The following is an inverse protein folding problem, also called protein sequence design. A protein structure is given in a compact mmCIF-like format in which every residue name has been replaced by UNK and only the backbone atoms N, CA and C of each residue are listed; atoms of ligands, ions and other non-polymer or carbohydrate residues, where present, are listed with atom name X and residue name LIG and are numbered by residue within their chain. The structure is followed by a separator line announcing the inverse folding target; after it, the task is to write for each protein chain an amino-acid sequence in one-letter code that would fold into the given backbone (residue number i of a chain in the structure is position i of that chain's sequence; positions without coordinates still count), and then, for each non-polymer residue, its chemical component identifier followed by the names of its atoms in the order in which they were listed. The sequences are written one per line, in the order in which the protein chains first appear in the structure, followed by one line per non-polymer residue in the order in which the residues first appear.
data_IF_894314958764
#
_entry.id   IF_894314958764
#
_cell.length_a   1.000
_cell.length_b   1.000
_cell.length_c   1.000
_cell.angle_alpha   90.00
_cell.angle_beta   90.00
_cell.angle_gamma   90.00
#
_symmetry.space_group_name_H-M   'P 1'
#
loop_
_entity.id
_entity.type
_entity.pdbx_description
1 polymer ?
#
# COMPACT_ATOMS: atom_id res chain seq x y z
N UNK A 1 -8.52 12.76 0.88
CA UNK A 1 -7.77 11.95 0.38
C UNK A 1 -7.95 10.53 1.06
N UNK A 2 -8.70 9.85 0.23
CA UNK A 2 -8.91 8.24 0.70
C UNK A 2 -7.75 7.56 0.29
N UNK A 3 -6.48 7.47 0.56
CA UNK A 3 -5.91 6.95 0.77
C UNK A 3 -4.85 5.44 1.75
N UNK A 4 -5.12 4.39 1.48
CA UNK A 4 -5.19 3.27 2.18
C UNK A 4 -3.89 2.45 1.80
N UNK A 5 -2.81 2.06 3.07
CA UNK A 5 -2.17 1.44 3.06
C UNK A 5 -2.48 -0.02 2.76
N UNK A 6 -1.55 -0.65 1.80
CA UNK A 6 -2.02 -2.44 1.74
C UNK A 6 -0.71 -2.64 1.62
N UNK A 7 -0.54 -3.72 2.75
CA UNK A 7 0.74 -4.28 3.12
C UNK A 7 0.78 -5.93 2.07
N UNK A 8 1.51 -5.96 1.29
CA UNK A 8 1.74 -7.60 0.90
C UNK A 8 2.99 -8.49 1.38
N UNK A 9 2.61 -9.79 2.26
CA UNK A 9 3.22 -10.41 3.11
C UNK A 9 3.97 -11.82 1.75
N UNK A 10 5.14 -12.17 2.37
CA UNK A 10 5.95 -13.19 1.77
C UNK A 10 5.95 -13.32 0.11
N UNK A 11 5.28 -14.65 -0.34
CA UNK A 11 5.13 -14.30 -1.80
C UNK A 11 4.11 -13.74 -2.21
N UNK A 12 3.47 -12.91 -2.09
CA UNK A 12 2.81 -11.89 -2.62
C UNK A 12 3.22 -11.02 -2.69
N UNK A 13 4.35 -10.68 -2.35
CA UNK A 13 5.07 -9.46 -2.21
C UNK A 13 5.83 -9.70 -3.46
N UNK A 14 6.35 -10.64 -3.34
CA UNK A 14 7.59 -11.17 -4.63
C UNK A 14 7.24 -11.70 -6.10
N UNK A 15 5.70 -11.97 -5.69
CA UNK A 15 4.84 -12.66 -6.92
C UNK A 15 4.34 -11.58 -7.62
N UNK A 16 3.20 -10.89 -6.78
CA UNK A 16 1.81 -10.32 -7.03
C UNK A 16 2.66 -8.61 -7.33
N UNK A 17 3.42 -8.77 -5.51
CA UNK A 17 4.28 -6.82 -5.61
C UNK A 17 5.23 -6.72 -6.87
N UNK A 18 5.71 -7.27 -7.24
CA UNK A 18 6.56 -7.39 -8.61
C UNK A 18 5.80 -7.41 -9.66
N UNK A 19 4.46 -7.92 -10.05
CA UNK A 19 4.05 -7.89 -11.29
C UNK A 19 3.25 -6.28 -11.21
N UNK A 20 2.85 -5.77 -10.15
CA UNK A 20 2.16 -4.47 -10.24
C UNK A 20 3.10 -3.50 -10.13
N UNK A 21 4.59 -3.83 -10.06
CA UNK A 21 5.82 -2.63 -9.72
C UNK A 21 6.19 -2.60 -11.35
N UNK A 22 5.89 -3.70 -11.54
CA UNK A 22 6.28 -4.13 -13.44
C UNK A 22 4.99 -3.07 -14.15
N UNK A 23 4.12 -3.44 -13.97
CA UNK A 23 3.04 -2.93 -14.52
C UNK A 23 2.86 -1.22 -14.73
N UNK A 24 3.33 -1.06 -13.59
CA UNK A 24 3.14 0.60 -13.30
C UNK A 24 4.34 1.24 -13.50
N UNK A 25 5.55 0.95 -13.88
CA UNK A 25 6.62 0.93 -15.06
C UNK A 25 6.69 1.13 -16.24
N UNK A 26 5.44 0.37 -16.60
CA UNK A 26 5.48 -0.27 -18.08
C UNK A 26 4.26 0.39 -18.82
N UNK A 27 3.20 0.47 -17.83
CA UNK A 27 1.95 1.17 -18.58
C UNK A 27 1.63 2.71 -17.47
N UNK A 28 1.73 4.24 -18.12
CA UNK A 28 1.14 4.89 -17.30
C UNK A 28 -0.03 5.14 -17.19
N UNK A 29 -1.49 4.22 -16.77
CA UNK A 29 -2.06 4.17 -16.53
C UNK A 29 -2.63 3.28 -15.29
N UNK A 30 -4.10 3.73 -14.86
CA UNK A 30 -4.48 2.50 -13.88
C UNK A 30 -4.30 1.55 -13.97
N UNK A 31 -4.70 1.04 -12.63
CA UNK A 31 -4.28 -0.40 -12.20
C UNK A 31 -5.59 -0.77 -11.46
N UNK A 32 -6.30 -2.12 -12.08
CA UNK A 32 -6.95 -2.45 -10.95
C UNK A 32 -6.54 -3.96 -10.44
N UNK A 33 -7.17 -3.89 -8.73
CA UNK A 33 -6.24 -4.85 -8.18
C UNK A 33 -7.66 -6.03 -7.31
N UNK A 34 -7.84 -7.16 -7.61
CA UNK A 34 -8.97 -7.88 -7.29
C UNK A 34 -8.20 -8.58 -6.24
N UNK A 35 -8.82 -8.25 -4.84
CA UNK A 35 -8.05 -9.38 -3.52
C UNK A 35 -9.42 -9.80 -2.88
N UNK A 36 -9.50 -10.95 -2.66
CA UNK A 36 -10.09 -11.92 -2.08
C UNK A 36 -9.62 -12.21 -0.46
N UNK A 37 -10.63 -12.55 0.56
CA UNK A 37 -9.90 -12.57 1.83
C UNK A 37 -8.73 -11.62 2.14
N UNK A 38 -9.20 -10.35 2.25
CA UNK A 38 -8.04 -9.25 2.79
C UNK A 38 -7.98 -9.20 3.75
N UNK A 39 -7.10 -8.97 4.82
CA UNK A 39 -7.06 -8.67 6.44
C UNK A 39 -7.37 -6.85 6.49
N UNK A 40 -8.32 -6.89 6.84
CA UNK A 40 -8.27 -5.09 7.50
C UNK A 40 -7.31 -5.15 9.03
N UNK A 41 -6.69 -4.49 8.51
CA UNK A 41 -5.96 -3.99 10.11
C UNK A 41 -6.61 -2.28 10.36
N UNK A 42 -6.34 -1.82 11.58
CA UNK A 42 -6.36 -0.18 11.82
C UNK A 42 -5.08 0.37 12.36
N UNK A 43 -4.04 -0.27 12.05
CA UNK A 43 -2.99 0.12 11.80
C UNK A 43 -2.70 1.58 10.86
N UNK A 44 -2.07 2.66 11.28
CA UNK A 44 -2.43 3.69 10.62
C UNK A 44 -3.67 4.49 10.37
N UNK A 45 -4.73 3.99 10.54
CA UNK A 45 -6.04 4.30 10.06
C UNK A 45 -6.28 3.22 9.60
N UNK A 46 -7.47 3.24 8.41
CA UNK A 46 -7.70 1.85 7.84
C UNK A 46 -6.72 1.57 6.95
N UNK A 47 -6.16 0.08 7.11
CA UNK A 47 -5.00 -0.30 6.29
C UNK A 47 -5.74 -2.07 5.99
N UNK A 48 -5.41 -2.27 4.81
CA UNK A 48 -5.20 -3.98 4.09
C UNK A 48 -4.09 -4.56 4.37
N UNK A 49 -4.21 -5.92 4.12
CA UNK A 49 -3.02 -6.79 4.39
C UNK A 49 -3.55 -8.14 3.85
N UNK A 50 -2.96 -8.86 3.02
CA UNK A 50 -2.67 -10.04 2.57
C UNK A 50 -2.59 -11.25 4.08
N UNK A 51 -3.50 -11.97 3.75
CA UNK A 51 -3.68 -13.37 4.91
C UNK A 51 -2.91 -14.27 4.15
N UNK A 52 -2.66 -15.45 4.92
CA UNK A 52 -2.32 -17.01 3.82
C UNK A 52 -3.41 -17.85 3.39
N UNK A 53 -4.69 -16.89 2.96
CA UNK A 53 -5.51 -17.36 2.73
C UNK A 53 -6.04 -16.79 1.31
N UNK A 54 -5.66 -15.36 1.49
CA UNK A 54 -5.94 -14.26 0.07
C UNK A 54 -5.55 -14.67 -1.09
N UNK A 55 -6.14 -13.91 -2.03
CA UNK A 55 -5.54 -14.11 -3.52
C UNK A 55 -5.90 -12.68 -3.88
N UNK A 56 -4.65 -12.52 -4.44
CA UNK A 56 -4.66 -11.52 -5.69
C UNK A 56 -4.84 -11.52 -6.85
N UNK A 57 -5.14 -10.81 -7.75
CA UNK A 57 -4.69 -10.25 -9.17
C UNK A 57 -5.39 -9.40 -9.47
N UNK A 58 -4.50 -9.60 -10.23
CA UNK A 58 -3.47 -8.04 -11.19
C UNK A 58 -4.39 -7.40 -12.69
N UNK A 59 -5.34 -6.98 -12.79
CA UNK A 59 -5.79 -6.46 -13.97
C UNK A 59 -6.60 -8.13 -14.45
N UNK A 60 -7.58 -8.45 -13.57
CA UNK A 60 -8.94 -9.58 -14.44
C UNK A 60 -9.38 -9.17 -15.61
N UNK A 61 -9.59 -9.73 -15.94
CA UNK A 61 -10.83 -9.81 -17.15
C UNK A 61 -11.95 -9.71 -17.09
N UNK A 62 -12.60 -9.38 -15.40
CA UNK A 62 -14.05 -9.57 -15.31
C UNK A 62 -14.54 -8.07 -15.45
N UNK A 63 -16.26 -8.36 -16.24
CA UNK A 63 -16.54 -7.12 -16.64
C UNK A 63 -17.00 -6.23 -15.66
N UNK A 64 -17.05 -6.29 -14.06
CA UNK A 64 -16.68 -5.38 -13.33
C UNK A 64 -15.19 -4.90 -13.29
N UNK A 65 -14.25 -5.09 -13.73
CA UNK A 65 -12.67 -4.63 -12.93
C UNK A 65 -12.31 -3.78 -14.79
N UNK A 66 -13.07 -4.40 -15.82
CA UNK A 66 -13.23 -3.81 -16.77
C UNK A 66 -14.40 -2.54 -16.75
N UNK A 67 -15.23 -2.55 -16.34
CA UNK A 67 -16.14 -1.58 -15.95
C UNK A 67 -15.06 -0.44 -14.93
N UNK A 68 -14.79 -1.16 -13.76
CA UNK A 68 -14.14 -0.41 -13.20
C UNK A 68 -12.76 0.75 -13.87
N UNK A 69 -11.45 -0.17 -14.59
CA UNK A 69 -10.70 0.34 -15.34
C UNK A 69 -11.43 1.46 -16.53
N UNK A 70 -12.57 1.38 -16.59
CA UNK A 70 -12.88 2.22 -17.96
C UNK A 70 -13.36 3.35 -16.94
N UNK A 71 -14.21 3.43 -16.24
CA UNK A 71 -14.44 4.28 -14.91
C UNK A 71 -13.54 4.97 -14.89
N UNK A 72 -12.55 4.44 -14.51
CA UNK A 72 -10.98 5.27 -14.09
C UNK A 72 -10.22 5.97 -14.80
N UNK A 73 -10.31 5.44 -16.01
CA UNK A 73 -9.70 5.89 -17.50
C UNK A 73 -10.82 7.25 -18.00
N UNK A 74 -11.82 7.18 -17.96
CA UNK A 74 -12.90 8.55 -17.76
C UNK A 74 -12.65 9.61 -17.03
N UNK A 75 -12.34 9.01 -15.69
CA UNK A 75 -12.10 10.09 -14.47
C UNK A 75 -11.12 10.27 -14.22
N UNK A 76 -9.72 10.08 -14.96
CA UNK A 76 -8.41 10.08 -15.05
C UNK A 76 -7.58 11.38 -14.27
N UNK A 77 -8.12 12.29 -15.37
CA UNK A 77 -8.26 13.57 -14.16
C UNK A 77 -8.29 14.30 -13.27
N UNK A 78 -9.43 13.76 -12.70
CA UNK A 78 -9.91 13.60 -11.35
C UNK A 78 -9.38 13.01 -10.35
N UNK A 79 -8.90 11.64 -10.55
CA UNK A 79 -7.54 11.36 -10.11
C UNK A 79 -6.65 11.13 -9.80
N UNK A 80 -6.05 11.74 -11.44
CA UNK A 80 -4.81 12.17 -11.35
C UNK A 80 -4.29 13.48 -11.10
N UNK A 81 -5.54 14.61 -10.92
CA UNK A 81 -6.12 16.59 -10.69
C UNK A 81 -5.70 16.64 -9.45
N UNK A 82 -4.58 16.09 -8.72
CA UNK A 82 -3.94 17.44 -7.94
C UNK A 82 -2.05 17.64 -7.67
N UNK A 83 -1.13 18.88 -7.89
CA UNK A 83 -0.66 18.46 -8.96
C UNK A 83 0.79 18.39 -8.45
N UNK A 84 1.57 18.29 -9.56
CA UNK A 84 3.13 18.71 -9.50
C UNK A 84 3.32 19.89 -8.42
N UNK A 85 3.80 19.99 -6.64
CA UNK A 85 4.83 20.81 -6.45
C UNK A 85 5.90 20.10 -6.70
N UNK A 86 6.74 20.69 -6.98
CA UNK A 86 8.59 20.24 -7.21
C UNK A 86 8.54 20.31 -6.03
N UNK A 87 9.28 18.71 -5.79
CA UNK A 87 10.24 18.38 -4.91
C UNK A 87 11.54 17.87 -5.97
N UNK A 88 12.41 18.82 -6.69
CA UNK A 88 14.29 18.45 -6.81
C UNK A 88 14.62 18.64 -5.19
N UNK A 89 14.50 17.14 -5.09
CA UNK A 89 15.82 16.88 -4.27
C UNK A 89 15.97 15.53 -3.73
N UNK A 90 16.94 15.05 -4.03
CA UNK A 90 17.94 13.71 -3.92
C UNK A 90 17.39 13.41 -2.43
N UNK A 91 16.37 12.46 -2.42
CA UNK A 91 17.19 11.84 -0.51
C UNK A 91 15.67 10.69 -0.64
N UNK A 92 16.34 8.97 -0.29
CA UNK A 92 15.66 7.69 0.01
C UNK A 92 14.17 8.30 0.55
N UNK A 93 13.52 7.98 -0.29
CA UNK A 93 12.09 7.92 0.66
C UNK A 93 12.28 6.79 1.61
N UNK A 94 12.53 7.20 2.43
CA UNK A 94 12.33 6.20 4.44
C UNK A 94 10.50 6.18 4.06
N UNK A 95 10.27 4.66 4.17
CA UNK A 95 8.71 4.60 4.39
C UNK A 95 7.98 5.49 5.59
N UNK A 96 7.36 6.20 4.94
CA UNK A 96 6.78 7.09 6.19
C UNK A 96 6.16 6.34 7.19
N UNK A 97 6.62 5.84 8.05
CA UNK A 97 6.47 5.51 9.25
C UNK A 97 5.60 6.23 10.06
N UNK A 98 3.86 6.62 9.54
CA UNK A 98 3.21 7.41 10.52
C UNK A 98 3.28 6.36 11.84
N UNK A 99 4.15 7.00 12.98
CA UNK A 99 3.86 5.90 14.13
C UNK A 99 2.56 6.67 14.81
N UNK A 100 2.13 5.47 15.07
CA UNK A 100 0.57 6.44 15.34
C UNK A 100 0.47 6.19 16.73
N UNK A 101 -0.21 7.32 16.84
CA UNK A 101 -0.32 8.50 18.38
C UNK A 101 -0.02 7.21 19.52
N UNK A 102 0.92 7.33 19.95
CA UNK A 102 1.38 6.10 21.05
C UNK A 102 2.40 4.93 20.95
N UNK A 103 2.95 5.06 20.05
CA UNK A 103 4.15 4.17 19.47
C UNK A 103 5.00 4.78 19.81
N UNK A 104 6.49 4.16 20.39
CA UNK A 104 7.73 5.27 20.23
C UNK A 104 8.72 3.82 19.17
N UNK A 105 9.40 4.90 18.61
CA UNK A 105 10.18 4.46 17.48
C UNK A 105 11.56 4.13 18.69
N UNK A 106 12.42 3.03 18.64
CA UNK A 106 13.68 3.21 19.36
C UNK A 106 14.97 2.16 18.66
N UNK A 107 15.31 2.58 18.29
CA UNK A 107 16.38 1.63 18.36
C UNK A 107 16.85 0.38 18.81
N UNK A 108 17.00 -0.43 17.47
CA UNK A 108 17.34 -1.77 18.75
C UNK A 108 18.49 -1.90 19.39
N UNK A 109 19.83 -1.27 19.24
CA UNK A 109 20.46 -0.54 20.31
C UNK A 109 19.97 -0.12 21.46
N UNK A 110 18.87 0.33 21.45
CA UNK A 110 18.33 1.09 22.76
C UNK A 110 17.53 0.22 23.29
N UNK A 111 17.05 -0.76 23.20
CA UNK A 111 15.85 -1.81 23.71
C UNK A 111 16.52 -2.43 24.96
N UNK A 112 18.03 -2.93 25.52
CA UNK A 112 18.52 -2.25 27.27
C UNK A 112 18.52 -1.57 27.74
N UNK A 113 17.80 -0.60 27.34
CA UNK A 113 17.60 0.65 28.27
C UNK A 113 16.47 0.90 28.34
N UNK A 114 15.71 0.38 27.52
CA UNK A 114 14.19 0.83 27.84
C UNK A 114 13.58 0.31 28.80
N UNK A 115 12.49 1.05 29.39
CA UNK A 115 11.75 0.50 30.86
C UNK A 115 11.15 -0.75 30.19
N UNK A 116 11.27 -2.14 31.24
CA UNK A 116 10.28 -3.26 30.92
C UNK A 116 8.73 -2.76 31.45
N UNK A 117 8.31 -2.27 29.91
CA UNK A 117 6.76 -2.35 30.31
C UNK A 117 5.91 -3.48 29.43
N UNK A 118 6.13 -4.76 30.12
CA UNK A 118 5.11 -5.79 29.95
C UNK A 118 3.70 -5.67 30.69
N UNK A 119 2.97 -5.39 30.53
CA UNK A 119 1.62 -5.77 31.21
C UNK A 119 1.69 -7.62 31.57
N UNK A 120 1.10 -7.74 32.11
CA UNK A 120 0.67 -8.93 32.77
C UNK A 120 -0.81 -9.06 32.85
#
# INVERSE_FOLDING_TARGET
RNQFLFTLWEDFGEIEGHEISSKMATEPDLLVILGRSIGISTYQGLSLQTRYNSTLRVNPTYPQAVALINWAKDNKTMLLGSPSEKTSATSSISPMIVTPAGQQLISIAEISSAPSRWPY
#
